data_IF_295198548972
#
_entry.id   IF_295198548972
#
_cell.length_a   1.000
_cell.length_b   1.000
_cell.length_c   1.000
_cell.angle_alpha   90.00
_cell.angle_beta   90.00
_cell.angle_gamma   90.00
#
_symmetry.space_group_name_H-M   'P 1'
#
loop_
_entity.id
_entity.type
_entity.pdbx_description
1 polymer ?
#
# COMPACT_ATOMS: atom_id res chain seq x y z
N UNK A 1 -23.42 1.44 -15.75
CA UNK A 1 -23.49 2.91 -14.86
C UNK A 1 -24.98 2.70 -14.21
N UNK A 2 -24.97 2.54 -13.09
CA UNK A 2 -26.88 2.47 -12.49
C UNK A 2 -27.69 3.26 -12.97
N UNK A 3 -28.56 2.55 -12.64
CA UNK A 3 -30.06 2.79 -13.33
C UNK A 3 -30.75 3.73 -12.14
N UNK A 4 -30.01 5.12 -11.67
CA UNK A 4 -30.58 6.21 -11.30
C UNK A 4 -31.91 6.48 -11.79
N UNK A 5 -33.29 6.08 -10.74
CA UNK A 5 -34.76 6.04 -11.38
C UNK A 5 -35.04 7.46 -10.14
N UNK A 6 -35.51 8.11 -11.12
CA UNK A 6 -36.10 9.40 -10.68
C UNK A 6 -36.65 9.21 -9.29
N UNK A 7 -37.29 7.84 -8.83
CA UNK A 7 -38.19 7.75 -7.98
C UNK A 7 -37.42 7.55 -6.51
N UNK A 8 -35.54 7.94 -7.17
CA UNK A 8 -34.87 8.22 -5.77
C UNK A 8 -34.61 9.79 -5.49
N UNK A 9 -35.62 10.36 -6.41
CA UNK A 9 -35.48 11.74 -5.85
C UNK A 9 -36.37 12.04 -4.24
N UNK A 10 -35.92 12.46 -2.99
CA UNK A 10 -36.16 12.52 -1.81
C UNK A 10 -37.76 13.43 -2.13
N UNK A 11 -37.33 14.57 -3.16
CA UNK A 11 -38.45 15.17 -2.97
C UNK A 11 -40.20 14.42 -3.39
N UNK A 12 -39.89 13.19 -3.69
CA UNK A 12 -41.24 12.46 -3.63
C UNK A 12 -41.73 11.77 -2.92
N UNK A 13 -40.89 11.87 -1.47
CA UNK A 13 -41.20 11.21 -0.16
C UNK A 13 -41.20 11.74 0.65
N UNK A 14 -40.79 13.28 0.78
CA UNK A 14 -40.70 14.48 1.84
C UNK A 14 -42.12 14.89 1.24
N UNK A 15 -42.44 15.63 2.86
CA UNK A 15 -43.55 16.49 2.64
C UNK A 15 -42.89 18.18 2.01
N UNK A 16 -43.90 18.78 1.04
CA UNK A 16 -43.57 19.48 0.18
C UNK A 16 -42.91 20.64 0.72
N UNK A 17 -41.50 21.33 0.38
CA UNK A 17 -40.91 22.22 1.09
C UNK A 17 -39.65 21.68 2.05
N UNK A 18 -39.77 20.67 2.31
CA UNK A 18 -38.71 19.36 3.24
C UNK A 18 -37.47 19.25 2.50
N UNK A 19 -36.55 19.46 2.64
CA UNK A 19 -35.23 18.97 1.64
C UNK A 19 -34.53 17.62 3.17
N UNK A 20 -33.83 16.48 2.70
CA UNK A 20 -32.72 16.32 3.45
C UNK A 20 -31.47 17.02 3.26
N UNK A 21 -30.75 17.07 4.15
CA UNK A 21 -29.62 17.93 4.20
C UNK A 21 -28.20 17.29 4.36
N UNK A 22 -28.77 15.61 5.28
CA UNK A 22 -27.41 15.36 5.97
C UNK A 22 -27.78 13.53 6.83
N UNK A 23 -27.11 13.11 6.77
CA UNK A 23 -27.38 11.91 7.36
C UNK A 23 -25.81 11.57 8.35
N UNK A 24 -26.14 11.53 9.73
CA UNK A 24 -25.45 10.83 10.62
C UNK A 24 -25.15 9.56 10.51
N UNK A 25 -23.83 8.95 11.13
CA UNK A 25 -23.60 7.84 10.05
C UNK A 25 -23.24 6.93 11.63
N UNK A 26 -22.99 7.59 12.76
CA UNK A 26 -23.00 6.88 14.10
C UNK A 26 -24.24 6.72 14.76
N UNK A 27 -25.00 7.90 14.52
CA UNK A 27 -26.64 7.55 15.11
C UNK A 27 -27.89 6.75 13.71
N UNK A 28 -27.36 6.63 13.05
CA UNK A 28 -28.22 6.08 12.00
C UNK A 28 -29.00 7.18 11.60
N UNK A 29 -29.39 8.35 11.76
CA UNK A 29 -30.45 9.59 11.36
C UNK A 29 -30.52 10.29 10.52
N UNK A 30 -31.21 10.54 9.70
CA UNK A 30 -31.60 11.80 8.61
C UNK A 30 -31.91 12.79 9.36
N UNK A 31 -31.33 14.08 8.60
CA UNK A 31 -32.03 15.48 9.28
C UNK A 31 -32.21 16.06 7.71
N UNK A 32 -33.82 16.78 8.22
CA UNK A 32 -34.10 17.70 7.15
C UNK A 32 -34.57 19.01 7.60
N UNK A 33 -34.37 19.81 6.65
CA UNK A 33 -34.64 21.35 6.76
C UNK A 33 -35.71 21.57 5.95
N UNK A 34 -36.57 22.45 6.62
CA UNK A 34 -38.25 22.89 5.94
C UNK A 34 -37.70 24.28 5.45
N UNK A 35 -38.78 24.76 5.13
CA UNK A 35 -38.88 25.39 4.01
C UNK A 35 -38.69 27.33 5.12
N UNK A 36 -39.17 26.99 6.27
CA UNK A 36 -39.22 28.43 8.03
C UNK A 36 -37.63 27.77 8.18
N UNK A 37 -36.76 27.20 7.49
CA UNK A 37 -35.37 26.96 8.31
C UNK A 37 -34.78 26.32 9.71
N UNK A 38 -36.44 25.51 10.14
CA UNK A 38 -36.40 24.80 11.03
C UNK A 38 -36.13 23.35 10.45
N UNK A 39 -34.90 22.42 11.53
CA UNK A 39 -34.56 21.53 11.51
C UNK A 39 -35.39 20.38 12.31
N UNK A 40 -35.35 19.26 11.52
CA UNK A 40 -35.93 18.16 12.11
C UNK A 40 -35.15 17.19 11.66
N UNK A 41 -35.35 16.16 12.62
CA UNK A 41 -34.62 14.30 12.89
C UNK A 41 -35.53 13.49 12.80
N UNK A 42 -34.89 12.55 11.80
CA UNK A 42 -35.81 11.26 11.50
C UNK A 42 -35.21 10.27 13.09
N UNK A 43 -36.43 9.17 13.06
CA UNK A 43 -35.43 7.96 13.82
C UNK A 43 -34.52 6.84 13.76
N UNK A 44 -33.75 6.67 14.43
CA UNK A 44 -32.98 5.96 14.01
C UNK A 44 -32.98 4.41 13.31
N UNK A 45 -32.42 4.40 12.20
CA UNK A 45 -32.64 3.51 11.19
C UNK A 45 -33.88 3.76 10.41
N UNK A 46 -34.59 4.48 10.35
CA UNK A 46 -35.88 5.09 9.52
C UNK A 46 -35.70 5.87 8.21
N UNK A 47 -35.30 5.78 6.95
CA UNK A 47 -35.48 6.56 6.34
C UNK A 47 -36.32 7.58 6.17
N UNK A 48 -38.13 7.37 6.84
CA UNK A 48 -38.98 8.41 6.23
C UNK A 48 -40.18 8.33 7.39
N UNK A 49 -40.05 7.97 8.74
CA UNK A 49 -40.66 7.61 9.66
C UNK A 49 -41.23 9.16 10.83
N UNK A 50 -41.49 9.05 11.78
CA UNK A 50 -41.73 10.45 12.51
C UNK A 50 -41.24 11.61 12.90
N UNK A 51 -40.96 12.24 12.45
CA UNK A 51 -40.12 13.49 12.54
C UNK A 51 -40.20 14.35 13.30
N UNK A 52 -38.81 14.39 14.57
CA UNK A 52 -38.98 15.53 15.68
C UNK A 52 -38.73 16.38 15.46
N UNK A 53 -39.00 17.51 15.62
CA UNK A 53 -38.30 18.95 15.27
C UNK A 53 -37.09 18.80 16.72
N UNK A 54 -36.19 19.42 16.43
CA UNK A 54 -34.54 19.40 16.45
C UNK A 54 -34.49 20.98 16.92
N UNK A 55 -35.45 22.12 16.26
CA UNK A 55 -34.98 23.25 16.64
C UNK A 55 -36.02 24.46 16.36
N UNK A 56 -36.84 25.08 16.59
CA UNK A 56 -37.30 26.36 16.48
C UNK A 56 -36.45 27.61 16.35
N UNK A 57 -36.74 28.21 15.45
CA UNK A 57 -36.12 29.35 15.64
C UNK A 57 -36.58 30.52 16.87
N UNK A 58 -35.36 30.38 17.90
CA UNK A 58 -35.19 30.59 19.12
C UNK A 58 -35.04 32.79 18.39
N UNK A 59 -36.41 33.32 18.90
CA UNK A 59 -35.87 34.46 18.95
C UNK A 59 -35.03 35.38 19.21
N UNK A 60 -34.32 36.52 19.14
CA UNK A 60 -32.89 36.81 20.33
C UNK A 60 -33.57 37.44 21.43
N UNK A 61 -33.48 36.95 22.30
CA UNK A 61 -33.56 37.80 23.47
C UNK A 61 -31.87 37.31 24.43
N UNK A 62 -31.40 38.63 24.82
CA UNK A 62 -30.23 38.69 25.64
C UNK A 62 -30.41 38.46 27.26
N UNK A 63 -29.41 38.40 27.75
CA UNK A 63 -29.61 38.42 29.01
C UNK A 63 -28.08 37.57 30.00
N UNK A 64 -27.17 37.67 29.97
CA UNK A 64 -25.96 37.49 30.94
C UNK A 64 -26.51 36.15 32.18
N UNK A 65 -25.13 34.88 32.02
CA UNK A 65 -24.13 35.28 33.43
C UNK A 65 -23.46 34.20 32.94
N UNK A 66 -21.65 34.93 32.96
CA UNK A 66 -20.80 34.48 34.04
C UNK A 66 -19.65 33.46 34.08
N UNK A 67 -18.91 34.10 32.94
CA UNK A 67 -17.08 33.87 33.90
C UNK A 67 -16.50 32.74 34.03
N UNK A 68 -15.62 32.49 32.90
CA UNK A 68 -14.58 31.22 33.40
C UNK A 68 -13.17 32.62 33.34
N UNK A 69 -13.16 33.14 34.12
CA UNK A 69 -11.44 34.26 34.15
C UNK A 69 -10.83 33.60 33.58
N UNK A 70 -10.20 33.66 33.04
CA UNK A 70 -8.47 33.49 31.73
C UNK A 70 -7.90 34.60 31.52
N UNK A 71 -7.15 35.89 32.41
CA UNK A 71 -6.59 36.29 32.19
C UNK A 71 -6.09 37.08 30.74
N UNK A 72 -6.75 38.33 30.17
CA UNK A 72 -5.32 39.71 29.88
C UNK A 72 -4.91 39.44 28.13
N UNK A 73 -5.68 39.22 27.22
CA UNK A 73 -5.09 39.92 25.75
C UNK A 73 -4.55 41.59 26.04
N UNK A 74 -3.77 41.99 25.74
CA UNK A 74 -3.21 43.68 25.72
C UNK A 74 -4.02 44.16 24.51
N UNK A 75 -5.45 44.81 25.34
CA UNK A 75 -5.86 45.53 23.93
C UNK A 75 -4.81 47.03 23.64
N UNK A 76 -4.56 46.94 22.58
CA UNK A 76 -3.18 47.97 21.64
C UNK A 76 -4.42 49.30 21.58
N UNK A 77 -4.20 50.45 22.09
CA UNK A 77 -4.91 52.01 22.23
C UNK A 77 -5.46 52.03 21.51
N UNK A 78 -5.88 51.40 19.92
CA UNK A 78 -6.50 52.09 19.18
C UNK A 78 -7.70 51.35 18.40
N UNK A 79 -8.05 50.31 19.92
CA UNK A 79 -9.62 50.20 19.35
C UNK A 79 -10.10 49.36 17.89
N UNK A 80 -8.89 48.70 17.36
CA UNK A 80 -9.14 47.73 16.34
C UNK A 80 -9.17 46.35 16.80
N UNK A 81 -10.34 45.40 16.76
CA UNK A 81 -10.15 44.13 17.13
C UNK A 81 -9.86 43.47 15.98
N UNK A 82 -8.52 42.56 15.95
CA UNK A 82 -8.03 41.92 15.09
C UNK A 82 -9.21 40.67 14.52
N UNK A 83 -9.35 41.13 13.15
CA UNK A 83 -11.01 40.05 12.42
C UNK A 83 -10.12 38.17 12.62
N UNK A 84 -10.46 37.51 12.81
CA UNK A 84 -10.30 36.20 12.84
C UNK A 84 -9.54 35.39 12.05
N UNK A 85 -9.24 36.14 10.84
CA UNK A 85 -8.70 36.06 9.79
C UNK A 85 -6.83 35.90 9.54
N UNK A 86 -6.49 36.93 10.50
CA UNK A 86 -5.08 37.11 10.59
C UNK A 86 -4.22 36.35 11.60
N UNK A 87 -4.85 35.19 12.27
CA UNK A 87 -4.18 33.94 12.62
C UNK A 87 -3.58 33.37 11.67
N UNK A 88 -2.10 33.76 11.34
CA UNK A 88 -1.42 32.96 9.99
C UNK A 88 -1.13 32.03 11.27
N UNK A 89 -1.86 30.97 11.90
CA UNK A 89 -1.20 29.62 12.44
C UNK A 89 -1.14 28.58 11.12
N UNK A 90 -0.22 28.08 10.85
CA UNK A 90 -0.19 27.29 10.20
C UNK A 90 -0.31 26.20 11.51
N UNK A 91 -1.86 25.69 11.86
CA UNK A 91 -2.44 24.89 11.49
C UNK A 91 -2.26 23.76 10.67
N UNK A 92 -0.52 22.99 10.87
CA UNK A 92 -0.77 21.96 10.11
C UNK A 92 -1.27 20.61 10.84
N UNK A 93 -2.69 20.73 9.88
CA UNK A 93 -3.38 19.59 10.96
C UNK A 93 -2.87 18.00 10.52
N UNK A 94 -2.24 17.89 12.03
CA UNK A 94 -1.51 16.72 12.09
C UNK A 94 -2.29 15.08 12.01
N UNK A 95 -3.64 15.59 12.74
CA UNK A 95 -4.93 14.39 12.16
C UNK A 95 -5.19 14.47 10.75
N UNK A 96 -4.76 15.22 10.14
CA UNK A 96 -4.99 14.94 8.16
C UNK A 96 -4.56 13.92 7.93
N UNK A 97 -2.81 14.15 7.96
CA UNK A 97 -1.61 12.93 7.93
C UNK A 97 -2.14 11.82 8.37
N UNK A 98 -2.59 11.60 9.50
CA UNK A 98 -3.21 9.89 9.86
C UNK A 98 -4.05 9.35 8.88
N UNK A 99 -4.59 9.90 8.14
CA UNK A 99 -5.68 9.16 7.13
C UNK A 99 -4.77 9.16 5.47
N UNK A 100 -4.04 10.05 5.62
CA UNK A 100 -2.88 10.01 4.56
C UNK A 100 -1.74 8.93 4.87
N UNK A 101 -1.22 8.94 6.02
CA UNK A 101 -0.32 7.85 6.32
C UNK A 101 -0.20 6.81 5.26
N UNK A 102 -1.38 5.89 5.69
CA UNK A 102 -1.29 4.59 4.81
C UNK A 102 -1.35 4.86 3.21
N UNK A 103 -1.43 5.91 2.70
CA UNK A 103 -1.22 6.25 1.55
C UNK A 103 0.01 6.83 1.47
N UNK A 104 0.60 7.41 2.06
CA UNK A 104 2.32 7.58 1.86
C UNK A 104 3.21 6.16 2.15
N UNK A 105 2.66 5.58 2.42
CA UNK A 105 3.30 4.05 3.09
C UNK A 105 3.12 3.16 1.64
N UNK A 106 2.23 3.28 1.15
CA UNK A 106 2.02 2.44 -0.66
C UNK A 106 2.64 3.11 -1.43
N UNK A 107 2.62 4.67 -1.41
CA UNK A 107 3.39 5.00 -2.19
C UNK A 107 4.83 5.14 -1.91
N UNK A 108 5.48 4.89 -1.16
CA UNK A 108 6.99 4.74 -0.72
C UNK A 108 6.82 3.39 -1.34
N UNK A 109 6.41 2.39 -0.43
CA UNK A 109 6.17 0.76 -1.06
C UNK A 109 6.68 0.59 -2.38
N UNK A 110 5.52 1.17 -3.42
CA UNK A 110 5.82 1.10 -4.64
C UNK A 110 7.30 1.71 -4.94
N UNK A 111 7.40 2.90 -4.42
CA UNK A 111 9.02 3.30 -5.01
C UNK A 111 9.93 2.46 -4.89
N UNK A 112 9.84 1.86 -3.24
CA UNK A 112 10.93 1.17 -3.56
C UNK A 112 10.93 -0.31 -3.88
N UNK A 113 9.85 -0.69 -4.35
CA UNK A 113 9.45 -1.92 -5.41
C UNK A 113 10.26 -1.43 -7.01
N UNK A 114 9.71 0.08 -7.18
CA UNK A 114 10.32 0.29 -8.88
C UNK A 114 11.43 0.55 -8.40
N UNK A 115 11.74 1.06 -7.55
CA UNK A 115 13.68 1.21 -7.02
C UNK A 115 14.21 0.07 -7.04
N UNK A 116 13.61 -1.27 -6.05
CA UNK A 116 13.98 -2.60 -6.37
C UNK A 116 14.25 -3.02 -7.92
N UNK A 117 12.97 -2.78 -8.61
CA UNK A 117 13.34 -3.25 -9.93
C UNK A 117 13.96 -2.65 -10.91
N UNK A 118 14.14 -1.34 -10.84
CA UNK A 118 15.13 -0.61 -11.83
C UNK A 118 16.04 -0.49 -11.11
N UNK A 119 17.09 -0.60 -9.74
CA UNK A 119 18.28 -0.60 -9.58
C UNK A 119 18.83 -1.79 -9.11
N UNK A 120 18.50 -2.91 -9.63
CA UNK A 120 18.28 -4.34 -9.07
C UNK A 120 18.12 -4.95 -9.71
N UNK A 121 18.29 -5.04 -11.20
CA UNK A 121 17.76 -6.28 -12.09
C UNK A 121 19.06 -7.27 -12.13
N UNK A 122 19.69 -7.51 -11.01
CA UNK A 122 20.86 -8.45 -10.92
C UNK A 122 20.94 -8.74 -9.23
N UNK A 123 20.88 -9.06 -8.44
CA UNK A 123 21.00 -10.20 -7.63
C UNK A 123 21.48 -11.14 -9.00
N UNK A 124 22.85 -10.72 -9.61
CA UNK A 124 23.38 -12.08 -10.18
C UNK A 124 24.30 -12.88 -8.84
N UNK A 125 23.15 -14.25 -8.27
CA UNK A 125 23.95 -14.95 -7.61
C UNK A 125 25.79 -15.07 -8.55
N UNK A 126 26.39 -14.40 -7.74
CA UNK A 126 27.32 -14.78 -8.54
C UNK A 126 27.97 -16.34 -9.06
N UNK A 127 28.22 -16.66 -10.30
CA UNK A 127 28.17 -17.78 -10.66
C UNK A 127 28.47 -18.43 -9.64
N UNK A 128 27.48 -19.59 -8.94
CA UNK A 128 27.61 -20.70 -8.11
C UNK A 128 29.12 -21.02 -8.88
N UNK A 129 29.97 -21.19 -8.07
CA UNK A 129 31.51 -22.20 -9.03
C UNK A 129 30.99 -23.31 -9.03
N UNK A 130 30.36 -23.68 -10.50
CA UNK A 130 29.84 -25.09 -10.71
C UNK A 130 30.46 -26.14 -9.59
N UNK A 131 31.75 -26.09 -9.72
CA UNK A 131 32.56 -27.14 -9.22
C UNK A 131 33.72 -26.00 -8.30
N UNK A 132 33.52 -26.58 -6.81
CA UNK A 132 34.43 -25.83 -5.41
C UNK A 132 35.85 -26.21 -5.58
N UNK A 133 36.58 -27.33 -6.36
CA UNK A 133 38.12 -27.89 -6.03
C UNK A 133 38.59 -26.35 -7.74
N UNK A 134 39.81 -25.97 -7.10
CA UNK A 134 40.52 -25.46 -7.95
C UNK A 134 41.00 -26.11 -9.24
N UNK A 135 41.32 -25.86 -10.45
CA UNK A 135 41.51 -25.99 -11.66
C UNK A 135 40.46 -27.52 -12.16
N UNK A 136 39.47 -27.47 -11.59
CA UNK A 136 37.86 -27.98 -12.49
C UNK A 136 37.36 -27.04 -13.29
N UNK A 137 36.74 -27.88 -14.61
CA UNK A 137 36.15 -27.47 -15.54
C UNK A 137 34.47 -28.12 -15.53
N UNK A 138 33.85 -27.62 -15.73
CA UNK A 138 32.28 -27.75 -15.59
C UNK A 138 32.14 -28.67 -17.35
N UNK A 139 31.85 -29.90 -17.36
CA UNK A 139 30.99 -30.46 -18.54
C UNK A 139 29.96 -30.41 -18.80
N UNK A 140 28.76 -30.03 -19.66
CA UNK A 140 28.13 -30.65 -19.40
C UNK A 140 27.49 -32.47 -20.17
N UNK A 141 27.19 -33.32 -19.97
CA UNK A 141 26.93 -34.26 -20.07
C UNK A 141 25.69 -34.41 -21.44
N UNK A 142 26.28 -35.06 -22.30
CA UNK A 142 25.34 -34.85 -24.09
C UNK A 142 24.73 -36.42 -23.86
N UNK A 143 23.61 -36.54 -24.52
CA UNK A 143 23.05 -37.76 -24.91
C UNK A 143 24.12 -38.62 -25.40
N UNK A 144 23.92 -40.18 -24.60
CA UNK A 144 25.26 -41.08 -24.95
C UNK A 144 26.14 -41.06 -24.39
N UNK A 145 26.42 -40.22 -23.67
CA UNK A 145 28.04 -40.00 -22.75
C UNK A 145 27.84 -40.97 -21.50
N UNK A 146 28.84 -41.96 -21.20
CA UNK A 146 29.37 -42.85 -20.03
C UNK A 146 30.54 -42.07 -19.37
N UNK A 147 30.81 -42.24 -18.19
CA UNK A 147 31.16 -42.09 -17.01
C UNK A 147 32.92 -42.00 -17.70
N UNK A 148 33.11 -43.41 -18.38
CA UNK A 148 34.19 -43.77 -19.33
C UNK A 148 34.34 -42.95 -20.73
N UNK A 149 33.53 -42.57 -21.05
CA UNK A 149 34.35 -41.81 -22.29
C UNK A 149 34.33 -40.33 -21.84
N UNK A 150 33.69 -39.68 -20.84
CA UNK A 150 34.21 -38.42 -20.40
C UNK A 150 35.27 -38.83 -19.49
N UNK A 151 35.85 -39.69 -19.16
CA UNK A 151 37.39 -39.81 -17.97
C UNK A 151 38.22 -39.71 -19.16
N UNK A 152 38.24 -40.21 -20.09
CA UNK A 152 39.05 -40.48 -21.13
C UNK A 152 39.30 -39.41 -22.10
N UNK A 153 38.63 -38.25 -22.63
CA UNK A 153 38.76 -37.42 -22.94
C UNK A 153 39.37 -36.76 -22.35
N UNK A 154 39.32 -36.61 -20.63
CA UNK A 154 39.57 -35.66 -19.85
C UNK A 154 40.57 -36.00 -19.02
N UNK A 155 40.95 -36.90 -19.99
CA UNK A 155 42.55 -37.68 -19.08
C UNK A 155 42.55 -38.17 -17.95
N UNK A 156 41.12 -38.47 -16.91
CA UNK A 156 41.67 -39.38 -15.53
C UNK A 156 40.75 -39.89 -15.73
N UNK A 157 40.61 -40.89 -14.24
CA UNK A 157 40.13 -41.79 -13.56
C UNK A 157 39.22 -41.65 -13.53
N UNK A 158 37.99 -42.97 -13.86
CA UNK A 158 36.64 -43.28 -13.42
C UNK A 158 36.48 -42.66 -11.93
N UNK A 159 37.36 -43.14 -10.93
CA UNK A 159 37.44 -42.92 -9.69
C UNK A 159 37.84 -41.71 -8.95
N UNK A 160 38.23 -40.81 -9.89
CA UNK A 160 38.88 -39.44 -9.76
C UNK A 160 37.24 -38.40 -9.99
N UNK A 161 36.67 -38.79 -11.47
CA UNK A 161 35.43 -38.12 -11.56
C UNK A 161 34.36 -38.45 -10.89
N UNK A 162 34.05 -39.73 -10.42
CA UNK A 162 33.45 -39.50 -8.87
C UNK A 162 33.92 -39.14 -7.71
N UNK A 163 34.88 -39.44 -7.46
CA UNK A 163 35.46 -38.21 -6.09
C UNK A 163 35.02 -36.58 -6.61
N UNK A 164 35.14 -36.56 -7.51
CA UNK A 164 34.79 -34.84 -8.05
C UNK A 164 33.20 -34.72 -7.86
N UNK A 165 32.15 -35.93 -8.39
CA UNK A 165 31.01 -35.42 -8.23
C UNK A 165 30.80 -36.84 -7.28
N UNK A 166 30.68 -36.44 -6.08
CA UNK A 166 30.21 -37.69 -4.74
C UNK A 166 28.77 -37.82 -5.54
N UNK A 167 27.56 -36.96 -6.19
CA UNK A 167 26.49 -37.33 -5.68
C UNK A 167 26.19 -37.31 -7.44
N UNK A 168 27.13 -37.93 -8.44
CA UNK A 168 26.59 -38.19 -9.59
C UNK A 168 26.75 -40.11 -9.27
N UNK A 169 26.37 -40.85 -10.13
CA UNK A 169 25.65 -42.21 -10.43
C UNK A 169 26.25 -42.37 -11.78
N UNK A 170 27.29 -43.03 -12.10
CA UNK A 170 27.98 -43.54 -13.20
C UNK A 170 26.98 -44.40 -13.84
N UNK A 171 26.31 -45.01 -13.48
CA UNK A 171 25.22 -46.04 -14.44
C UNK A 171 23.78 -45.25 -14.40
N UNK A 172 23.64 -44.19 -14.06
CA UNK A 172 22.12 -43.25 -14.09
C UNK A 172 22.47 -42.08 -14.35
N UNK A 173 23.78 -41.79 -15.62
CA UNK A 173 24.16 -40.67 -15.84
C UNK A 173 22.88 -39.64 -16.59
N UNK A 174 22.29 -38.79 -16.69
CA UNK A 174 21.23 -37.75 -17.20
C UNK A 174 22.20 -37.35 -18.14
N UNK A 175 21.51 -36.75 -19.52
CA UNK A 175 21.84 -35.71 -20.31
C UNK A 175 21.22 -34.61 -19.66
N UNK A 176 22.48 -33.53 -19.96
CA UNK A 176 21.76 -32.15 -19.76
C UNK A 176 22.61 -31.73 -17.95
N UNK A 177 22.76 -32.76 -17.51
CA UNK A 177 23.50 -32.95 -16.20
C UNK A 177 25.11 -32.22 -16.10
N UNK A 178 25.23 -31.34 -15.40
CA UNK A 178 26.94 -30.51 -15.04
C UNK A 178 27.59 -31.75 -14.38
N UNK A 179 28.71 -31.87 -15.02
CA UNK A 179 29.82 -32.89 -14.41
C UNK A 179 30.97 -32.23 -14.09
N UNK A 180 31.87 -31.78 -12.73
CA UNK A 180 33.48 -31.22 -12.43
C UNK A 180 34.45 -32.59 -13.38
N UNK A 181 35.19 -31.79 -14.19
CA UNK A 181 36.09 -32.53 -14.80
C UNK A 181 37.39 -31.70 -14.39
N UNK A 182 38.62 -32.32 -14.17
CA UNK A 182 39.57 -31.50 -14.08
C UNK A 182 40.37 -31.21 -15.43
N UNK A 183 40.61 -29.66 -15.04
CA UNK A 183 41.05 -29.03 -16.28
C UNK A 183 42.31 -29.62 -17.02
N UNK A 184 42.21 -30.53 -17.97
CA UNK A 184 43.34 -30.70 -18.58
C UNK A 184 43.62 -28.82 -19.65
N UNK A 185 44.27 -28.45 -19.13
CA UNK A 185 45.30 -27.25 -19.95
C UNK A 185 44.96 -27.62 -21.15
N UNK A 186 44.68 -27.07 -22.18
CA UNK A 186 44.39 -27.54 -23.64
C UNK A 186 45.80 -27.53 -24.05
N UNK A 187 46.97 -28.11 -23.93
CA UNK A 187 48.11 -27.87 -24.40
C UNK A 187 47.90 -27.70 -26.45
N UNK A 188 47.52 -26.24 -26.41
CA UNK A 188 48.00 -25.53 -28.08
C UNK A 188 49.23 -26.36 -28.67
N UNK A 189 48.96 -27.13 -29.75
CA UNK A 189 50.58 -27.90 -30.12
C UNK A 189 49.95 -26.57 -31.08
N UNK A 190 51.24 -25.77 -31.00
CA UNK A 190 51.98 -25.14 -32.23
C UNK A 190 52.72 -25.94 -33.02
#
# INVERSE_FOLDING_TARGET
>A
MGRWTQYDEDDYRLPEGMKRIGYDADTGCYYFKDRDGSIWRGEAGSSYSEMTRVSSPRPSTSDDDRDLEGAGSPTRRNGYQLLPTDANKTNINASAYRTLFPFFLLIAAVLLLVWRLVLSPNLSAAPAKLCPKPQTTSYLVQSGDTCWDISKAHHCSVDVLKELNAKVQCDKLTPGAVLCVPGVEKSSKK
#
